data_IF_111282319960
#
_entry.id   IF_111282319960
#
_cell.length_a   1.000
_cell.length_b   1.000
_cell.length_c   1.000
_cell.angle_alpha   90.00
_cell.angle_beta   90.00
_cell.angle_gamma   90.00
#
_symmetry.space_group_name_H-M   'P 1'
#
loop_
_entity.id
_entity.type
_entity.pdbx_description
1 polymer ?
#
# COMPACT_ATOMS: atom_id res chain seq x y z
N UNK A 1 9.08 -2.35 12.14
CA UNK A 1 10.00 -2.15 11.02
C UNK A 1 9.44 -0.98 10.12
N UNK A 2 10.32 0.03 9.69
CA UNK A 2 9.71 1.43 9.04
C UNK A 2 10.33 0.71 7.78
N UNK A 3 9.17 0.87 7.03
CA UNK A 3 9.09 1.14 5.60
C UNK A 3 9.17 2.67 4.97
N UNK A 4 10.91 2.56 4.49
CA UNK A 4 11.41 3.87 3.95
C UNK A 4 12.34 3.84 3.04
N UNK A 5 12.87 4.65 1.86
CA UNK A 5 14.07 4.26 1.53
C UNK A 5 14.97 4.41 2.37
N UNK A 6 16.21 3.20 2.26
CA UNK A 6 17.38 3.79 2.81
C UNK A 6 18.03 4.93 2.45
N UNK A 7 18.14 5.28 1.09
CA UNK A 7 19.44 5.94 0.54
C UNK A 7 18.43 7.26 -0.55
N UNK A 8 18.06 8.41 -0.32
CA UNK A 8 17.38 9.30 -1.38
C UNK A 8 18.22 10.47 -2.06
N UNK A 9 18.41 10.69 -2.80
CA UNK A 9 19.35 12.03 -3.47
C UNK A 9 18.55 13.08 -2.57
N UNK A 10 16.89 13.31 -2.65
CA UNK A 10 16.37 14.53 -2.24
C UNK A 10 15.44 13.78 -1.70
N UNK A 11 15.56 14.44 0.17
CA UNK A 11 14.70 14.01 1.16
C UNK A 11 12.76 14.51 0.84
N UNK A 12 12.78 15.77 0.21
CA UNK A 12 11.28 15.46 -0.08
C UNK A 12 10.72 15.95 -1.31
N UNK A 13 10.20 15.59 -1.77
CA UNK A 13 9.36 15.06 -2.92
C UNK A 13 8.29 16.31 -3.14
N UNK A 14 8.23 16.31 -4.58
CA UNK A 14 6.86 17.33 -5.06
C UNK A 14 5.88 16.39 -5.14
N UNK A 15 4.48 16.89 -4.59
CA UNK A 15 3.13 16.63 -4.35
C UNK A 15 3.03 15.36 -5.97
N UNK A 16 3.06 15.97 -7.01
CA UNK A 16 2.56 15.55 -8.04
C UNK A 16 1.21 14.90 -8.10
N UNK A 17 1.02 13.97 -9.42
CA UNK A 17 -0.57 13.92 -9.39
C UNK A 17 -0.35 12.27 -9.41
N UNK A 18 -1.68 11.94 -9.15
CA UNK A 18 -2.50 10.94 -8.72
C UNK A 18 -3.44 10.26 -10.21
N UNK A 19 -3.83 11.01 -10.84
CA UNK A 19 -4.77 10.89 -11.93
C UNK A 19 -4.25 9.64 -12.78
N UNK A 20 -5.26 8.80 -13.26
CA UNK A 20 -5.23 7.91 -14.35
C UNK A 20 -4.91 6.37 -13.56
N UNK A 21 -5.25 5.69 -14.43
CA UNK A 21 -4.91 4.00 -14.24
C UNK A 21 -3.62 3.52 -14.12
N UNK A 22 -3.60 2.59 -13.65
CA UNK A 22 -2.48 1.61 -13.22
C UNK A 22 -2.32 0.82 -14.15
N UNK A 23 -1.19 0.73 -14.91
CA UNK A 23 -0.43 0.48 -16.36
C UNK A 23 0.66 -0.81 -15.88
N UNK A 24 1.08 -0.78 -14.84
CA UNK A 24 1.95 -1.84 -14.38
C UNK A 24 1.53 -2.49 -12.80
N UNK A 25 2.07 -3.57 -12.10
CA UNK A 25 1.81 -4.08 -11.35
C UNK A 25 0.04 -4.67 -10.79
N UNK A 26 -0.47 -4.71 -11.96
CA UNK A 26 -2.01 -5.07 -12.06
C UNK A 26 -2.56 -6.60 -11.85
N UNK A 27 -1.38 -7.11 -12.57
CA UNK A 27 -1.93 -8.39 -12.12
C UNK A 27 -1.22 -9.17 -10.55
N UNK A 28 -2.10 -10.55 -10.64
CA UNK A 28 -1.01 -11.35 -9.22
C UNK A 28 0.42 -11.97 -10.01
N UNK A 29 1.44 -11.89 -9.75
CA UNK A 29 2.21 -12.28 -10.48
C UNK A 29 2.78 -13.88 -9.82
N UNK A 30 2.82 -13.40 -8.39
CA UNK A 30 3.93 -14.12 -7.51
C UNK A 30 3.45 -15.20 -6.76
N UNK A 31 2.13 -15.07 -6.12
CA UNK A 31 1.18 -15.60 -5.46
C UNK A 31 -0.07 -16.12 -6.32
N UNK A 32 -1.09 -16.89 -5.63
CA UNK A 32 -2.22 -17.50 -5.90
C UNK A 32 -3.63 -15.86 -5.65
N UNK A 33 -3.40 -15.07 -4.94
CA UNK A 33 -4.51 -14.30 -4.85
C UNK A 33 -3.56 -13.14 -4.35
N UNK A 34 -4.55 -11.86 -4.55
CA UNK A 34 -3.82 -10.58 -4.03
C UNK A 34 -5.06 -9.60 -3.96
N UNK A 35 -4.39 -8.53 -3.32
CA UNK A 35 -5.74 -7.19 -3.00
C UNK A 35 -5.80 -6.46 -3.89
N UNK A 36 -6.37 -5.86 -4.66
CA UNK A 36 -6.11 -4.75 -6.00
C UNK A 36 -7.08 -3.66 -5.50
N UNK A 37 -6.86 -2.57 -5.68
CA UNK A 37 -7.36 -1.18 -5.54
C UNK A 37 -8.03 -0.82 -6.25
N UNK A 38 -9.25 0.03 -5.97
CA UNK A 38 -9.96 0.11 -7.13
C UNK A 38 -9.74 1.64 -6.75
N UNK A 39 -9.27 2.10 -5.86
CA UNK A 39 -9.16 3.67 -5.99
C UNK A 39 -7.98 4.39 -5.83
N UNK A 40 -7.54 5.69 -6.24
CA UNK A 40 -6.82 6.31 -6.44
C UNK A 40 -5.91 6.75 -4.62
N UNK A 41 -4.72 6.66 -4.36
CA UNK A 41 -4.66 7.59 -3.00
C UNK A 41 -3.33 7.28 -3.10
N UNK A 42 -3.31 7.54 -1.63
CA UNK A 42 -1.18 7.25 -1.02
C UNK A 42 -1.98 6.63 -0.04
N UNK A 43 -1.25 5.50 0.00
CA UNK A 43 -1.00 4.04 1.52
C UNK A 43 0.24 4.56 2.03
N UNK A 44 0.14 5.25 3.30
CA UNK A 44 1.55 5.30 4.27
C UNK A 44 1.84 3.81 4.37
N UNK A 45 3.26 4.03 4.51
CA UNK A 45 3.96 2.44 5.43
C UNK A 45 3.15 2.27 6.37
N UNK A 46 2.78 3.06 7.58
CA UNK A 46 1.86 2.54 8.60
C UNK A 46 0.56 1.77 8.16
N UNK A 47 0.19 2.00 7.45
CA UNK A 47 -1.27 1.43 6.95
C UNK A 47 -0.30 0.05 5.92
N UNK A 48 0.88 0.32 5.10
CA UNK A 48 0.83 -1.09 4.58
C UNK A 48 1.69 -2.24 5.59
N UNK A 49 2.12 -1.74 6.79
CA UNK A 49 2.51 -2.49 7.80
C UNK A 49 1.27 -3.30 8.73
N UNK A 50 0.19 -2.22 9.15
CA UNK A 50 -0.79 -2.83 9.24
C UNK A 50 -1.43 -3.76 8.84
N UNK A 51 -1.63 -3.09 7.16
CA UNK A 51 -2.29 -5.13 6.84
C UNK A 51 -1.32 -6.22 6.69
N UNK A 52 0.30 -6.02 6.55
CA UNK A 52 0.81 -7.03 6.37
C UNK A 52 0.36 -7.89 7.91
N UNK A 53 0.86 -7.08 8.94
CA UNK A 53 0.51 -7.96 9.98
C UNK A 53 -1.00 -8.35 10.47
N UNK A 54 -2.48 -7.90 9.74
CA UNK A 54 -3.34 -7.80 9.78
C UNK A 54 -3.46 -9.59 8.76
N UNK A 55 -3.02 -9.65 8.25
CA UNK A 55 -3.42 -10.89 6.98
C UNK A 55 -2.19 -11.89 7.51
N UNK A 56 -0.91 -11.54 8.48
CA UNK A 56 -0.23 -12.77 8.67
C UNK A 56 -1.39 -13.06 10.16
N UNK A 57 -1.39 -12.32 11.03
CA UNK A 57 -2.17 -12.56 12.17
C UNK A 57 -3.53 -13.46 11.38
N UNK A 58 -3.87 -13.12 11.09
CA UNK A 58 -5.44 -14.55 10.76
C UNK A 58 -4.73 -15.08 9.89
N UNK A 59 -4.02 -15.88 9.22
CA UNK A 59 -3.47 -17.19 8.13
C UNK A 59 -2.81 -17.52 9.42
N UNK A 60 -2.52 -16.93 10.85
CA UNK A 60 -1.24 -17.65 11.73
C UNK A 60 -0.31 -18.07 11.20
N UNK A 61 0.55 -17.21 10.67
CA UNK A 61 1.54 -17.51 9.53
C UNK A 61 1.82 -18.57 8.90
N UNK A 62 0.61 -18.98 8.28
CA UNK A 62 0.77 -20.17 7.16
C UNK A 62 0.70 -19.54 5.85
N UNK A 63 1.60 -19.87 4.87
CA UNK A 63 1.74 -19.19 3.68
C UNK A 63 2.48 -18.17 3.73
N UNK A 64 2.53 -17.26 2.33
CA UNK A 64 3.70 -16.48 2.11
C UNK A 64 2.76 -15.41 2.13
N UNK A 65 3.17 -14.06 1.93
CA UNK A 65 2.92 -12.91 1.45
C UNK A 65 3.95 -12.14 1.13
N UNK A 66 3.18 -11.38 -0.26
CA UNK A 66 4.16 -10.19 -0.93
C UNK A 66 3.76 -8.96 -0.66
N UNK A 67 4.53 -7.76 -0.77
CA UNK A 67 3.79 -6.58 -0.13
C UNK A 67 4.38 -6.32 -1.62
N UNK A 68 3.75 -5.40 -2.48
CA UNK A 68 3.99 -5.28 -3.75
C UNK A 68 4.21 -3.66 -4.23
N UNK A 69 4.23 -2.84 -3.34
CA UNK A 69 3.84 -1.80 -3.40
C UNK A 69 5.23 -1.03 -2.11
N UNK A 70 5.64 0.07 -2.30
CA UNK A 70 6.37 0.67 -0.89
C UNK A 70 6.34 1.80 -1.39
N UNK A 71 6.79 2.44 -0.12
CA UNK A 71 6.71 3.64 0.55
C UNK A 71 7.46 4.37 -0.62
N UNK A 72 7.52 5.38 -1.86
CA UNK A 72 8.45 5.81 -2.21
C UNK A 72 8.67 7.47 -1.94
N UNK A 73 7.64 8.05 -1.71
CA UNK A 73 7.23 9.30 -2.08
C UNK A 73 6.95 9.82 -0.16
N UNK A 74 7.79 10.82 0.07
CA UNK A 74 7.81 11.51 0.99
C UNK A 74 6.63 12.58 1.12
N UNK A 75 6.07 12.70 2.08
CA UNK A 75 4.97 13.46 2.48
C UNK A 75 5.25 14.32 2.99
N UNK A 76 5.38 15.70 3.32
CA UNK A 76 5.16 16.98 4.11
C UNK A 76 4.37 17.36 5.36
N UNK A 77 4.36 18.16 6.38
CA UNK A 77 3.35 18.48 6.83
C UNK A 77 3.90 19.58 8.02
N UNK A 78 3.62 20.86 8.22
CA UNK A 78 4.04 21.77 8.57
C UNK A 78 3.02 21.83 10.32
N UNK A 79 3.85 22.18 11.43
CA UNK A 79 2.93 21.95 11.98
C UNK A 79 1.70 23.40 12.11
N UNK A 80 0.58 22.89 13.32
CA UNK A 80 -0.74 24.13 12.73
C UNK A 80 -0.64 25.17 13.11
N UNK A 81 0.47 25.74 13.91
CA UNK A 81 0.97 27.24 14.40
C UNK A 81 1.73 27.68 13.71
N UNK A 82 2.69 27.01 12.46
CA UNK A 82 2.91 27.90 11.55
C UNK A 82 2.79 28.50 10.83
N UNK A 83 3.09 29.85 10.76
CA UNK A 83 2.65 30.76 9.49
C UNK A 83 2.98 30.07 8.16
N UNK A 84 2.02 30.24 7.20
CA UNK A 84 2.10 29.54 5.78
C UNK A 84 3.52 30.86 5.09
N UNK A 85 4.28 30.31 4.17
CA UNK A 85 5.06 30.96 3.32
C UNK A 85 6.28 30.31 3.32
N UNK A 86 6.86 29.97 4.75
CA UNK A 86 7.77 29.50 5.21
C UNK A 86 8.45 28.42 4.84
N UNK A 87 8.21 28.03 3.90
CA UNK A 87 9.02 26.97 2.70
C UNK A 87 8.17 25.87 3.60
N UNK A 88 8.90 24.84 2.64
CA UNK A 88 8.52 23.12 2.87
C UNK A 88 8.09 22.69 4.33
N UNK A 89 7.77 22.25 4.99
CA UNK A 89 7.69 21.46 5.83
C UNK A 89 8.39 20.46 6.71
N UNK A 90 8.48 20.24 7.16
CA UNK A 90 9.69 18.37 7.69
C UNK A 90 8.49 16.98 6.64
N UNK A 91 9.49 15.75 6.90
CA UNK A 91 8.89 15.26 6.01
C UNK A 91 8.41 14.74 7.38
N UNK A 92 7.07 14.41 6.71
CA UNK A 92 5.45 14.08 8.04
C UNK A 92 5.66 12.17 7.94
N UNK A 93 5.95 11.70 6.72
CA UNK A 93 5.76 10.06 6.31
C UNK A 93 6.11 9.60 4.66
N UNK A 94 5.77 8.61 5.02
CA UNK A 94 6.67 7.94 3.35
C UNK A 94 5.13 7.41 2.91
N UNK A 95 4.94 7.38 1.58
CA UNK A 95 3.65 6.89 1.30
C UNK A 95 3.95 6.52 -0.30
N UNK A 96 3.03 5.43 0.02
CA UNK A 96 3.12 4.83 -1.66
C UNK A 96 2.05 5.63 -2.40
N UNK A 97 2.14 5.82 -3.93
CA UNK A 97 1.08 6.59 -4.48
C UNK A 97 0.54 5.25 -5.49
N UNK A 98 -0.57 5.09 -5.35
CA UNK A 98 -1.57 3.87 -5.78
C UNK A 98 -2.55 4.40 -6.89
N UNK A 99 -2.71 3.68 -8.21
CA UNK A 99 -3.62 3.73 -8.82
C UNK A 99 -5.08 3.15 -8.97
N UNK A 100 -6.20 3.18 -9.48
CA UNK A 100 -6.78 2.09 -9.57
C UNK A 100 -6.24 1.01 -10.44
N UNK A 101 -6.36 -0.29 -9.95
CA UNK A 101 -6.06 -1.28 -10.45
C UNK A 101 -4.34 -2.38 -9.87
N UNK A 102 -3.82 -1.13 -9.26
CA UNK A 102 -2.43 -2.00 -8.50
C UNK A 102 -2.92 -2.77 -7.39
N UNK A 103 -2.09 -3.92 -7.80
CA UNK A 103 -2.42 -5.22 -6.82
C UNK A 103 -1.15 -4.66 -5.47
N UNK A 104 -2.16 -4.55 -4.38
CA UNK A 104 -0.94 -4.25 -3.00
C UNK A 104 -0.66 -4.98 -2.28
N UNK A 105 -0.94 -6.55 -2.54
CA UNK A 105 -0.78 -7.63 -1.34
C UNK A 105 -1.09 -9.16 -2.60
N UNK A 106 0.12 -9.74 -2.21
CA UNK A 106 -0.19 -10.98 -2.90
C UNK A 106 -0.45 -12.05 -1.64
N UNK A 107 -1.03 -13.10 -1.59
CA UNK A 107 -0.97 -14.36 -0.96
C UNK A 107 -0.86 -16.33 -1.61
N UNK A 108 -0.24 -16.53 -0.99
CA UNK A 108 -0.21 -17.57 -1.39
C UNK A 108 0.00 -19.05 -0.09
N UNK A 109 -0.27 -19.96 -0.64
CA UNK A 109 -0.12 -21.40 0.68
C UNK A 109 -0.95 -21.49 1.49
N UNK A 110 -2.28 -21.07 0.95
CA UNK A 110 -3.71 -20.77 1.89
C UNK A 110 -5.23 -21.25 0.83
N UNK A 111 -6.11 -21.59 1.44
CA UNK A 111 -7.13 -21.86 0.28
C UNK A 111 -7.67 -20.46 0.16
N UNK A 112 -8.22 -20.65 -0.83
CA UNK A 112 -9.47 -19.20 -1.41
C UNK A 112 -9.65 -18.82 -0.29
N UNK A 113 -10.62 -19.49 0.63
CA UNK A 113 -11.32 -18.29 1.57
C UNK A 113 -10.94 -18.04 2.41
N UNK A 114 -9.82 -18.57 2.92
CA UNK A 114 -8.73 -18.19 4.47
C UNK A 114 -8.25 -16.78 3.46
N UNK A 115 -7.62 -16.79 2.33
CA UNK A 115 -6.92 -15.57 1.65
C UNK A 115 -8.10 -14.43 1.39
N UNK A 116 -9.33 -14.79 1.19
CA UNK A 116 -10.18 -13.52 0.90
C UNK A 116 -10.58 -13.15 2.21
N UNK A 117 -10.79 -14.29 3.45
CA UNK A 117 -11.30 -12.92 4.65
C UNK A 117 -9.74 -12.54 4.85
N UNK A 118 -8.85 -12.88 4.89
CA UNK A 118 -6.98 -11.82 5.61
C UNK A 118 -7.16 -10.43 4.57
N UNK A 119 -7.59 -10.82 3.26
CA UNK A 119 -7.37 -9.29 2.20
C UNK A 119 -8.66 -8.72 2.80
N UNK A 120 -9.81 -8.98 3.17
CA UNK A 120 -10.83 -8.60 3.76
C UNK A 120 -10.42 -7.70 4.88
N UNK A 121 -9.71 -7.99 5.75
CA UNK A 121 -9.47 -7.48 7.19
C UNK A 121 -8.52 -6.80 6.68
N UNK A 122 -7.46 -7.28 5.67
CA UNK A 122 -6.37 -6.22 5.41
C UNK A 122 -6.74 -4.67 4.75
N UNK A 123 -8.09 -5.14 4.22
CA UNK A 123 -8.72 -3.77 3.41
C UNK A 123 -9.49 -2.75 4.07
N UNK A 124 -9.64 -3.25 5.49
CA UNK A 124 -10.35 -2.34 6.62
C UNK A 124 -9.23 -1.56 7.10
N UNK A 125 -7.86 -1.73 6.98
CA UNK A 125 -6.72 -0.83 7.82
C UNK A 125 -6.65 0.44 6.45
N UNK A 126 -7.13 0.02 5.20
CA UNK A 126 -7.04 1.34 4.12
C UNK A 126 -7.70 1.92 4.20
N UNK A 127 -7.79 3.68 3.61
CA UNK A 127 -8.45 4.57 3.90
C UNK A 127 -9.59 3.99 2.13
N UNK A 128 -8.80 3.25 1.43
CA UNK A 128 -9.08 2.80 0.09
C UNK A 128 -9.79 1.98 -0.08
N UNK A 129 -10.94 1.81 -1.43
CA UNK A 129 -11.39 0.71 -1.88
C UNK A 129 -10.42 -0.16 -2.37
N UNK A 130 -10.85 -1.40 -2.38
CA UNK A 130 -9.98 -2.48 -2.49
C UNK A 130 -10.96 -3.93 -3.03
N UNK A 131 -10.63 -4.55 -3.71
CA UNK A 131 -11.08 -6.00 -3.80
C UNK A 131 -10.16 -7.25 -4.45
N UNK A 132 -10.68 -8.46 -4.19
CA UNK A 132 -9.91 -9.82 -3.41
C UNK A 132 -9.59 -10.18 -5.36
N UNK A 133 -8.85 -10.78 -5.44
CA UNK A 133 -8.29 -10.96 -7.04
C UNK A 133 -8.25 -12.17 -7.15
N UNK A 134 -7.84 -13.08 -7.91
CA UNK A 134 -7.12 -14.68 -8.45
C UNK A 134 -6.08 -14.29 -9.51
N UNK A 135 -5.48 -14.87 -9.74
CA UNK A 135 -4.20 -15.23 -10.45
C UNK A 135 -4.92 -15.38 -11.92
N UNK A 136 -5.60 -16.11 -11.78
CA UNK A 136 -6.84 -16.71 -13.52
C UNK A 136 -7.93 -15.82 -13.49
N UNK A 137 -7.91 -14.80 -13.14
CA UNK A 137 -9.01 -14.11 -13.13
C UNK A 137 -9.84 -13.51 -11.64
N UNK A 138 -10.86 -12.65 -12.02
CA UNK A 138 -11.04 -11.77 -11.16
C UNK A 138 -12.16 -12.76 -9.82
#
# INVERSE_FOLDING_TARGET
MALMPRRVKFRKSQRGSRAGNATRGTSVDFGQFGLQTLERGWVTNRQIEACRISINRYLKRKGKVWIRIFPHKAITRKPPETRQGKGKGAVDAWVAVVRPGNVLFEVDGVSETAAKEACRLAANKLGIRCRFVTRNGA
#
